data_IF_517185082470
#
_entry.id   IF_517185082470
#
_cell.length_a   1.000
_cell.length_b   1.000
_cell.length_c   1.000
_cell.angle_alpha   90.00
_cell.angle_beta   90.00
_cell.angle_gamma   90.00
#
_symmetry.space_group_name_H-M   'P 1'
#
loop_
_entity.id
_entity.type
_entity.pdbx_description
1 polymer ?
#
# COMPACT_ATOMS: atom_id res chain seq x y z
N UNK A 1 21.11 -5.96 -1.26
CA UNK A 1 20.45 -5.24 -1.84
C UNK A 1 19.81 -6.10 -3.28
N UNK A 2 19.63 -6.10 -4.02
CA UNK A 2 19.66 -7.12 -5.22
C UNK A 2 19.03 -8.18 -4.81
N UNK A 3 19.66 -9.15 -4.12
CA UNK A 3 18.71 -10.81 -3.98
C UNK A 3 17.74 -10.31 -2.68
N UNK A 4 17.87 -9.71 -1.86
CA UNK A 4 16.65 -8.55 -0.83
C UNK A 4 15.30 -8.86 -1.77
N UNK A 5 15.52 -7.42 -3.03
CA UNK A 5 14.22 -7.18 -3.84
C UNK A 5 13.76 -8.46 -4.10
N UNK A 6 14.93 -9.18 -4.84
CA UNK A 6 14.14 -10.38 -5.80
C UNK A 6 13.80 -11.66 -4.62
N UNK A 7 14.17 -11.62 -3.99
CA UNK A 7 13.22 -12.44 -2.61
C UNK A 7 11.57 -11.50 -2.08
N UNK A 8 11.46 -10.58 -2.42
CA UNK A 8 9.99 -10.14 -2.06
C UNK A 8 9.98 -10.33 -2.95
N UNK A 9 10.32 -9.84 -4.29
CA UNK A 9 9.16 -10.00 -5.32
C UNK A 9 8.88 -11.34 -5.36
N UNK A 10 9.64 -12.41 -5.61
CA UNK A 10 9.30 -13.83 -5.34
C UNK A 10 8.54 -14.25 -5.24
N UNK A 11 8.61 -14.32 -3.30
CA UNK A 11 7.45 -14.51 -2.41
C UNK A 11 6.17 -14.03 -2.61
N UNK A 12 6.33 -12.24 -2.58
CA UNK A 12 5.02 -11.60 -2.81
C UNK A 12 3.92 -12.63 -4.33
N UNK A 13 4.53 -12.35 -5.53
CA UNK A 13 4.22 -12.63 -6.95
C UNK A 13 3.48 -13.44 -7.03
N UNK A 14 4.65 -14.90 -6.28
CA UNK A 14 4.48 -16.75 -5.73
C UNK A 14 3.04 -16.97 -4.94
N UNK A 15 2.72 -16.00 -4.12
CA UNK A 15 1.70 -16.27 -3.17
C UNK A 15 0.65 -15.34 -4.34
N UNK A 16 0.56 -14.50 -4.23
CA UNK A 16 -0.86 -13.61 -5.02
C UNK A 16 -1.15 -14.70 -6.35
N UNK A 17 -0.14 -14.97 -6.88
CA UNK A 17 -0.41 -15.95 -8.50
C UNK A 17 -1.10 -17.16 -8.18
N UNK A 18 -0.20 -18.03 -7.05
CA UNK A 18 -1.03 -19.36 -6.66
C UNK A 18 -2.72 -19.05 -6.55
N UNK A 19 -2.39 -17.72 -5.18
CA UNK A 19 -3.95 -17.35 -4.89
C UNK A 19 -5.23 -16.65 -5.83
N UNK A 20 -4.83 -15.84 -6.13
CA UNK A 20 -5.88 -14.54 -7.42
C UNK A 20 -5.85 -15.09 -8.74
N UNK A 21 -4.62 -16.18 -9.06
CA UNK A 21 -4.66 -16.49 -10.60
C UNK A 21 -5.34 -18.12 -10.34
N UNK A 22 -4.84 -18.61 -9.53
CA UNK A 22 -5.70 -19.78 -9.23
C UNK A 22 -6.95 -19.63 -9.70
N UNK A 23 -7.72 -18.43 -8.39
CA UNK A 23 -9.17 -18.47 -8.22
C UNK A 23 -9.59 -17.62 -9.13
N UNK A 24 -8.71 -17.11 -10.08
CA UNK A 24 -9.37 -16.35 -11.64
C UNK A 24 -9.34 -18.03 -12.54
N UNK A 25 -8.63 -18.56 -12.92
CA UNK A 25 -8.21 -20.05 -13.67
C UNK A 25 -9.80 -21.21 -13.13
N UNK A 26 -10.04 -20.98 -11.62
CA UNK A 26 -11.18 -22.03 -11.57
C UNK A 26 -12.63 -21.02 -11.61
N UNK A 27 -12.18 -19.74 -11.94
CA UNK A 27 -13.83 -18.89 -11.84
C UNK A 27 -14.15 -19.12 -13.58
N UNK A 28 -13.25 -18.95 -14.30
CA UNK A 28 -13.36 -19.15 -16.05
C UNK A 28 -14.04 -20.75 -15.97
N UNK A 29 -13.44 -21.37 -15.16
CA UNK A 29 -14.30 -23.23 -15.43
C UNK A 29 -15.47 -23.19 -14.71
N UNK A 30 -16.04 -22.13 -14.04
CA UNK A 30 -17.26 -21.96 -13.11
C UNK A 30 -17.31 -23.04 -12.15
N UNK A 31 -16.04 -22.97 -11.51
CA UNK A 31 -15.68 -23.77 -10.08
C UNK A 31 -15.52 -23.37 -8.90
N UNK A 32 -14.92 -21.89 -8.91
CA UNK A 32 -15.12 -21.15 -7.76
C UNK A 32 -14.50 -20.00 -7.58
N UNK A 33 -15.35 -19.06 -7.43
CA UNK A 33 -15.96 -17.32 -7.61
C UNK A 33 -15.94 -17.04 -6.34
N UNK A 34 -16.08 -15.69 -6.30
CA UNK A 34 -15.97 -14.07 -5.10
C UNK A 34 -17.20 -14.91 -4.44
N UNK A 35 -18.37 -15.74 -4.67
CA UNK A 35 -19.21 -15.62 -4.68
C UNK A 35 -19.44 -17.15 -3.66
N UNK A 36 -18.12 -17.68 -3.45
CA UNK A 36 -18.29 -18.52 -2.44
C UNK A 36 -16.82 -18.84 -1.45
N UNK A 37 -17.45 -18.45 -0.48
CA UNK A 37 -16.35 -18.64 0.94
C UNK A 37 -14.83 -19.28 0.52
N UNK A 38 -14.82 -20.01 0.01
CA UNK A 38 -13.21 -20.29 -0.14
C UNK A 38 -12.65 -19.51 -1.67
N UNK A 39 -13.49 -19.28 -2.34
CA UNK A 39 -13.31 -17.96 -3.19
C UNK A 39 -12.61 -16.79 -2.49
N UNK A 40 -13.47 -16.26 -2.00
CA UNK A 40 -13.03 -15.15 -0.54
C UNK A 40 -11.87 -15.34 0.23
N UNK A 41 -12.17 -16.48 0.65
CA UNK A 41 -10.42 -16.76 1.34
C UNK A 41 -9.30 -16.85 0.82
N UNK A 42 -9.20 -17.52 -0.51
CA UNK A 42 -8.10 -17.39 -1.66
C UNK A 42 -7.72 -15.74 -1.85
N UNK A 43 -9.20 -14.81 -2.39
CA UNK A 43 -8.92 -14.16 -2.67
C UNK A 43 -7.77 -13.05 -1.22
N UNK A 44 -8.60 -12.87 0.16
CA UNK A 44 -8.11 -12.49 1.09
C UNK A 44 -6.03 -13.13 0.74
N UNK A 45 -6.14 -14.38 0.86
CA UNK A 45 -4.79 -15.07 0.78
C UNK A 45 -3.44 -14.27 0.15
N UNK A 46 -3.95 -14.05 -1.08
CA UNK A 46 -3.57 -13.45 -2.14
C UNK A 46 -3.20 -12.00 -2.04
N UNK A 47 -3.94 -11.50 -0.77
CA UNK A 47 -3.80 -9.63 -0.93
C UNK A 47 -2.47 -9.71 0.52
N UNK A 48 -2.18 -10.65 0.79
CA UNK A 48 -0.75 -10.87 2.16
C UNK A 48 0.21 -11.32 1.14
N UNK A 49 0.39 -11.20 0.13
CA UNK A 49 2.12 -11.75 -0.65
C UNK A 49 2.91 -10.69 -0.70
N UNK A 50 2.82 -9.56 -0.38
CA UNK A 50 3.45 -8.53 -0.01
C UNK A 50 4.05 -8.24 1.60
N UNK A 51 3.24 -8.34 2.24
CA UNK A 51 2.94 -8.65 3.79
C UNK A 51 4.32 -9.75 4.09
N UNK A 52 4.28 -11.10 3.22
CA UNK A 52 4.88 -12.38 3.91
C UNK A 52 5.82 -12.29 2.73
N UNK A 53 6.09 -11.27 1.50
CA UNK A 53 7.29 -11.58 1.04
C UNK A 53 8.29 -10.34 1.71
N UNK A 54 7.65 -9.57 2.57
CA UNK A 54 8.49 -8.03 3.63
C UNK A 54 8.66 -9.00 4.93
N UNK A 55 8.01 -9.48 5.43
CA UNK A 55 8.49 -10.46 6.66
C UNK A 55 9.57 -11.19 6.64
N UNK A 56 9.36 -11.98 5.01
CA UNK A 56 10.74 -13.17 4.38
C UNK A 56 11.77 -11.97 4.64
N UNK A 57 11.93 -10.96 4.00
CA UNK A 57 13.16 -10.65 3.96
C UNK A 57 13.44 -9.72 4.77
N UNK A 58 12.44 -9.35 5.70
CA UNK A 58 13.29 -8.94 7.20
C UNK A 58 13.68 -10.50 7.88
N UNK A 59 13.26 -11.44 8.32
CA UNK A 59 14.15 -12.44 9.15
C UNK A 59 14.88 -12.92 8.39
N UNK A 60 14.91 -12.94 7.22
CA UNK A 60 16.01 -13.70 6.55
C UNK A 60 17.44 -12.05 6.86
N UNK A 61 16.97 -11.10 6.50
CA UNK A 61 18.24 -10.01 7.26
C UNK A 61 18.68 -9.95 8.73
N UNK A 62 18.16 -11.08 9.57
CA UNK A 62 18.04 -10.83 10.90
C UNK A 62 17.71 -9.97 11.65
N UNK A 63 16.12 -10.28 11.42
CA UNK A 63 15.45 -9.56 12.31
C UNK A 63 14.52 -10.35 12.51
N UNK A 64 13.82 -10.14 13.67
CA UNK A 64 13.04 -10.91 14.70
C UNK A 64 11.56 -10.70 14.80
N UNK A 65 11.00 -11.78 14.68
CA UNK A 65 9.09 -11.59 14.43
C UNK A 65 8.93 -10.99 15.78
N UNK A 66 8.60 -10.96 16.86
CA UNK A 66 8.85 -10.12 17.78
C UNK A 66 9.28 -8.82 18.06
N UNK A 67 10.06 -8.14 16.99
CA UNK A 67 10.03 -6.98 16.71
C UNK A 67 9.41 -6.31 15.74
N UNK A 68 8.61 -7.05 14.97
CA UNK A 68 7.53 -6.86 13.80
C UNK A 68 6.43 -5.19 14.47
N UNK A 69 5.51 -6.02 15.43
CA UNK A 69 4.81 -5.19 16.12
C UNK A 69 5.32 -3.78 16.47
N UNK A 70 6.69 -3.45 17.22
CA UNK A 70 7.12 -2.10 17.49
C UNK A 70 7.75 -1.63 15.98
N UNK A 71 8.03 -2.33 14.75
CA UNK A 71 8.21 -1.60 13.49
C UNK A 71 7.00 -1.18 12.79
N UNK A 72 5.98 -1.24 12.60
CA UNK A 72 4.64 -2.07 12.21
C UNK A 72 3.94 -0.14 12.93
N UNK A 73 3.69 -1.01 14.35
CA UNK A 73 2.80 0.48 14.81
C UNK A 73 2.83 1.36 15.60
N UNK A 74 4.52 1.27 15.90
CA UNK A 74 4.96 2.66 16.75
C UNK A 74 5.70 3.79 15.83
N UNK A 75 5.33 5.17 15.99
CA UNK A 75 5.32 6.17 14.91
C UNK A 75 6.59 6.38 15.50
N UNK A 76 7.84 7.16 14.35
CA UNK A 76 8.50 8.38 14.52
C UNK A 76 7.89 9.19 16.29
N UNK A 77 8.09 9.69 16.90
CA UNK A 77 8.01 10.79 18.12
C UNK A 77 7.35 11.79 17.46
N UNK A 78 5.91 12.26 17.30
CA UNK A 78 5.87 13.69 16.97
C UNK A 78 5.53 13.46 15.77
N UNK A 79 5.28 12.42 14.56
CA UNK A 79 4.58 12.55 13.70
C UNK A 79 3.59 12.08 12.94
N UNK A 80 2.72 11.47 14.29
CA UNK A 80 1.31 10.69 13.82
C UNK A 80 0.57 11.96 13.29
N UNK A 81 0.52 13.16 13.68
CA UNK A 81 -0.53 14.41 12.74
C UNK A 81 -0.35 13.95 11.22
N UNK A 82 1.13 14.14 11.10
CA UNK A 82 0.80 14.06 9.25
C UNK A 82 -0.03 12.73 8.72
N UNK A 83 0.08 12.03 8.97
CA UNK A 83 -1.41 10.84 8.62
C UNK A 83 -2.28 11.41 8.98
N UNK A 84 -2.36 11.83 10.29
CA UNK A 84 -3.97 12.66 10.37
C UNK A 84 -4.16 14.04 9.32
N UNK A 85 -3.40 14.78 8.68
CA UNK A 85 -3.22 16.07 7.94
C UNK A 85 -3.50 15.16 6.63
N UNK A 86 -2.80 14.06 6.10
CA UNK A 86 -2.62 13.45 4.85
C UNK A 86 -4.31 12.83 4.83
N UNK A 87 -4.48 12.00 5.40
CA UNK A 87 -5.91 11.49 5.67
C UNK A 87 -7.19 12.48 5.20
N UNK A 88 -7.15 13.58 6.18
CA UNK A 88 -8.00 14.68 6.10
C UNK A 88 -7.91 15.14 4.43
N UNK A 89 -6.69 15.63 3.95
CA UNK A 89 -6.23 15.85 2.50
C UNK A 89 -7.26 15.39 1.58
N UNK A 90 -6.70 14.07 1.60
CA UNK A 90 -7.24 13.18 0.76
C UNK A 90 -8.76 13.12 1.00
N UNK A 91 -9.24 12.78 2.27
CA UNK A 91 -10.79 12.74 2.51
C UNK A 91 -11.42 14.30 1.70
N UNK A 92 -10.94 15.21 1.82
CA UNK A 92 -11.41 16.25 1.09
C UNK A 92 -11.48 15.75 -0.31
N UNK A 93 -10.39 15.68 -1.20
CA UNK A 93 -10.59 16.06 -2.14
C UNK A 93 -11.58 14.93 -2.77
N UNK A 94 -11.40 13.56 -2.31
CA UNK A 94 -12.54 12.31 -2.80
C UNK A 94 -13.94 13.25 -2.43
N UNK A 95 -14.08 13.51 -1.38
CA UNK A 95 -15.75 14.00 -0.99
C UNK A 95 -15.84 15.21 -1.81
N UNK A 96 -14.98 16.12 -2.51
CA UNK A 96 -15.40 17.18 -2.53
C UNK A 96 -15.60 17.09 -4.23
N UNK A 97 -14.86 15.98 -4.63
CA UNK A 97 -14.85 15.92 -6.08
C UNK A 97 -16.26 14.57 -6.30
N UNK A 98 -16.72 14.00 -5.28
CA UNK A 98 -17.56 12.73 -5.41
C UNK A 98 -18.88 13.05 -4.78
N UNK A 99 -19.22 13.88 -5.01
CA UNK A 99 -20.72 14.01 -4.28
C UNK A 99 -21.89 13.22 -4.46
N UNK A 100 -21.83 12.01 -5.05
CA UNK A 100 -22.84 10.62 -4.60
C UNK A 100 -22.20 9.58 -3.78
N UNK A 101 -22.75 9.23 -2.73
CA UNK A 101 -22.52 8.09 -2.05
C UNK A 101 -22.84 6.65 -2.71
N UNK A 102 -22.12 5.99 -2.71
CA UNK A 102 -22.55 4.28 -2.89
C UNK A 102 -23.88 4.40 -2.15
N UNK A 103 -25.22 3.47 -2.61
CA UNK A 103 -26.22 3.40 -1.82
C UNK A 103 -25.70 1.92 -1.18
N UNK A 104 -24.55 1.06 -1.89
CA UNK A 104 -24.94 0.10 -1.27
C UNK A 104 -24.36 -0.46 -0.13
N UNK A 105 -23.46 0.56 0.43
CA UNK A 105 -22.99 0.93 1.58
C UNK A 105 -23.49 1.57 2.59
N UNK A 106 -23.98 0.89 4.14
CA UNK A 106 -24.81 1.68 4.75
C UNK A 106 -23.63 2.74 5.56
N UNK A 107 -23.88 3.92 5.44
CA UNK A 107 -23.02 4.90 6.47
C UNK A 107 -22.98 4.16 7.88
N UNK A 108 -23.38 3.30 8.32
CA UNK A 108 -23.42 2.56 9.83
C UNK A 108 -22.35 1.48 9.71
N UNK A 109 -21.64 1.08 8.28
CA UNK A 109 -20.46 0.07 8.13
C UNK A 109 -19.53 0.10 8.14
N UNK A 110 -19.46 1.77 7.48
CA UNK A 110 -18.31 2.81 7.07
C UNK A 110 -16.88 2.24 7.99
N UNK A 111 -17.25 2.20 9.54
CA UNK A 111 -16.14 1.79 10.52
C UNK A 111 -15.61 0.75 9.97
N UNK A 112 -16.23 -0.41 9.78
CA UNK A 112 -16.10 -1.84 9.13
C UNK A 112 -15.49 -2.13 8.35
N UNK A 113 -15.83 -1.44 6.96
CA UNK A 113 -15.11 -1.26 5.84
C UNK A 113 -13.98 -0.81 6.14
N UNK A 114 -13.82 0.61 6.95
CA UNK A 114 -12.31 1.02 6.75
C UNK A 114 -11.44 -0.01 7.99
N UNK A 115 -11.81 -0.56 8.74
CA UNK A 115 -10.83 -1.65 9.45
C UNK A 115 -10.68 -2.75 8.99
N UNK A 116 -11.07 -3.23 8.31
CA UNK A 116 -11.32 -3.81 7.09
C UNK A 116 -10.17 -4.09 5.97
N UNK A 117 -10.09 -2.55 4.94
CA UNK A 117 -9.57 -1.81 4.18
C UNK A 117 -8.22 -1.66 4.64
N UNK A 118 -7.81 -1.26 6.21
CA UNK A 118 -6.92 -1.15 6.72
C UNK A 118 -6.27 -2.42 7.07
N UNK A 119 -6.53 -3.15 7.78
CA UNK A 119 -6.00 -4.57 8.11
C UNK A 119 -5.71 -5.38 6.94
N UNK A 120 -7.08 -6.21 6.07
CA UNK A 120 -7.09 -7.06 5.41
C UNK A 120 -6.92 -6.67 4.24
N UNK A 121 -7.86 -6.05 3.64
CA UNK A 121 -7.89 -5.32 2.26
C UNK A 121 -6.85 -4.24 1.36
N UNK A 122 -6.03 -4.35 1.37
CA UNK A 122 -4.84 -3.11 0.96
C UNK A 122 -4.00 -2.81 2.56
N UNK A 123 -4.45 -1.80 3.39
CA UNK A 123 -3.69 -1.29 4.18
C UNK A 123 -2.25 -2.39 4.70
N UNK A 124 -2.61 -3.44 4.72
CA UNK A 124 -1.79 -4.78 5.45
C UNK A 124 -0.66 -4.90 3.95
N UNK A 125 -0.71 -4.24 3.33
CA UNK A 125 0.19 -4.80 1.71
C UNK A 125 1.33 -3.49 2.14
N UNK A 126 1.26 -2.25 2.47
CA UNK A 126 2.71 -1.52 3.29
C UNK A 126 3.72 -1.82 3.93
N UNK A 127 3.33 -3.13 4.43
CA UNK A 127 4.43 -3.63 5.43
C UNK A 127 5.54 -4.19 3.99
N UNK A 128 4.65 -4.85 3.23
CA UNK A 128 6.13 -5.42 1.96
C UNK A 128 6.47 -3.90 1.21
N UNK A 129 5.13 -3.30 0.85
CA UNK A 129 5.87 -2.07 -0.23
C UNK A 129 6.52 -0.83 0.84
N UNK A 130 6.22 -0.38 1.76
CA UNK A 130 6.45 1.02 2.36
C UNK A 130 7.70 0.29 3.41
N UNK A 131 7.34 -1.24 3.65
CA UNK A 131 8.50 -1.62 5.23
C UNK A 131 9.66 -2.02 4.62
N UNK A 132 9.38 -2.71 3.45
CA UNK A 132 10.45 -3.15 2.26
C UNK A 132 10.90 -2.99 1.45
N UNK A 133 10.02 -3.12 0.14
CA UNK A 133 10.52 -2.77 -1.08
C UNK A 133 10.78 -1.53 -1.60
N UNK A 134 10.04 -0.22 -1.11
CA UNK A 134 10.58 1.51 -1.75
C UNK A 134 11.82 1.27 -0.85
N UNK A 135 12.03 1.49 0.68
CA UNK A 135 13.23 1.42 1.19
C UNK A 135 15.03 0.93 0.70
N UNK A 136 14.24 -0.47 -0.18
CA UNK A 136 15.47 -1.33 -1.08
C UNK A 136 15.82 -0.18 -2.25
N UNK A 137 14.51 -0.12 -2.84
CA UNK A 137 14.45 0.92 -4.45
C UNK A 137 15.68 2.17 -4.08
N UNK A 138 15.30 2.80 -2.98
CA UNK A 138 15.74 3.93 -2.34
C UNK A 138 16.99 4.20 -2.28
N UNK A 139 17.70 2.91 -1.77
CA UNK A 139 19.32 2.84 -1.57
C UNK A 139 20.03 2.47 -3.03
N UNK A 140 19.18 2.66 -4.41
CA UNK A 140 20.27 2.61 -5.36
C UNK A 140 19.48 3.87 -6.58
N UNK A 141 18.18 4.55 -6.32
CA UNK A 141 17.53 5.32 -7.01
C UNK A 141 16.77 6.52 -5.96
N UNK A 142 16.59 7.77 -6.19
CA UNK A 142 16.15 8.95 -5.81
C UNK A 142 14.45 8.12 -5.78
N UNK A 143 14.44 9.05 -4.18
CA UNK A 143 12.64 8.82 -4.15
C UNK A 143 11.24 8.48 -5.14
N UNK A 144 11.55 9.72 -6.32
CA UNK A 144 10.21 9.46 -7.35
C UNK A 144 10.74 8.56 -7.63
N UNK A 145 12.08 8.15 -8.69
CA UNK A 145 11.97 6.75 -9.10
C UNK A 145 11.76 5.46 -8.35
N UNK A 146 11.97 5.74 -7.00
CA UNK A 146 11.73 4.69 -6.39
C UNK A 146 10.13 4.56 -6.41
N UNK A 147 9.58 5.73 -6.19
CA UNK A 147 7.78 5.12 -5.80
C UNK A 147 6.83 5.02 -7.00
N UNK A 148 7.70 5.37 -8.78
CA UNK A 148 7.44 5.54 -10.10
C UNK A 148 7.40 3.95 -10.16
N UNK A 149 8.63 3.17 -9.66
CA UNK A 149 9.06 1.89 -9.52
C UNK A 149 8.02 0.97 -8.75
N UNK A 150 7.85 1.31 -7.33
CA UNK A 150 7.21 0.30 -6.82
C UNK A 150 5.19 0.57 -7.04
N UNK A 151 5.22 1.82 -7.79
CA UNK A 151 3.66 1.49 -8.37
C UNK A 151 3.39 0.91 -9.28
N UNK A 152 4.41 0.48 -10.36
CA UNK A 152 4.04 -0.24 -11.20
C UNK A 152 4.47 -1.50 -11.38
N UNK A 153 5.46 -1.71 -10.25
CA UNK A 153 5.12 -3.08 -10.11
C UNK A 153 3.82 -3.88 -8.48
N UNK A 154 3.38 -2.82 -8.06
CA UNK A 154 2.41 -2.56 -7.24
C UNK A 154 1.13 -2.78 -8.25
N UNK A 155 0.92 -2.03 -9.28
CA UNK A 155 -0.07 -2.26 -10.39
C UNK A 155 0.01 -3.56 -11.27
N UNK A 156 1.37 -3.96 -11.86
CA UNK A 156 1.26 -5.24 -12.56
C UNK A 156 0.84 -6.36 -11.58
N UNK A 157 1.49 -6.20 -10.27
CA UNK A 157 0.92 -7.58 -9.20
C UNK A 157 -0.66 -7.70 -8.40
N UNK A 158 -1.60 -6.48 -9.14
CA UNK A 158 -2.74 -6.43 -9.18
C UNK A 158 -3.53 -7.44 -10.09
N UNK A 159 -2.83 -7.14 -11.46
CA UNK A 159 -3.29 -7.92 -12.60
C UNK A 159 -4.12 -9.05 -12.66
N UNK A 160 -4.29 -10.37 -11.76
CA UNK A 160 -4.29 -11.49 -11.74
C UNK A 160 -6.54 -11.00 -11.55
N UNK A 161 -6.54 -9.71 -10.78
CA UNK A 161 -7.78 -9.64 -10.21
C UNK A 161 -8.58 -9.20 -11.29
N UNK A 162 -7.60 -8.50 -12.46
CA UNK A 162 -8.96 -7.96 -13.65
C UNK A 162 -9.38 -9.46 -14.26
N UNK A 163 -9.42 -10.66 -14.16
CA UNK A 163 -9.53 -12.01 -14.05
C UNK A 163 -10.30 -12.77 -13.25
N UNK A 164 -10.48 -12.51 -12.11
CA UNK A 164 -11.18 -12.80 -11.34
C UNK A 164 -12.56 -12.77 -11.03
N UNK A 165 -13.19 -13.23 -11.42
CA UNK A 165 -15.42 -12.68 -11.64
C UNK A 165 -15.44 -12.35 -10.15
N UNK A 166 -16.09 -10.86 -10.28
CA UNK A 166 -16.85 -10.05 -9.09
C UNK A 166 -15.47 -9.40 -8.58
N UNK A 167 -14.21 -9.10 -8.89
CA UNK A 167 -13.56 -8.78 -8.67
C UNK A 167 -13.66 -7.18 -8.76
N UNK A 168 -13.59 -6.18 -7.77
CA UNK A 168 -14.04 -4.12 -8.31
C UNK A 168 -13.04 -4.10 -9.35
N UNK A 169 -11.85 -4.56 -9.21
CA UNK A 169 -10.67 -4.00 -10.76
C UNK A 169 -11.43 -4.02 -11.51
N UNK A 170 -12.56 -5.01 -12.05
CA UNK A 170 -12.80 -5.57 -13.44
C UNK A 170 -13.83 -4.11 -13.85
N UNK A 171 -14.17 -3.11 -12.78
CA UNK A 171 -14.61 -1.86 -13.05
C UNK A 171 -13.90 -0.70 -13.72
N UNK A 172 -12.36 -0.85 -13.32
CA UNK A 172 -11.72 -0.13 -14.12
C UNK A 172 -10.63 -0.63 -14.93
N UNK A 173 -10.04 0.66 -16.13
CA UNK A 173 -9.18 0.03 -17.19
C UNK A 173 -7.82 -0.24 -16.42
N UNK A 174 -7.05 -1.38 -16.76
CA UNK A 174 -5.71 -1.32 -16.31
C UNK A 174 -5.06 0.13 -16.45
N UNK A 175 -4.88 0.56 -16.81
CA UNK A 175 -4.18 1.69 -17.74
C UNK A 175 -4.70 2.85 -16.49
N UNK A 176 -5.88 3.12 -16.03
CA UNK A 176 -6.10 4.20 -15.12
C UNK A 176 -5.77 4.18 -13.71
N UNK A 177 -5.97 2.18 -13.76
CA UNK A 177 -5.39 1.58 -11.80
C UNK A 177 -3.89 1.64 -12.11
N UNK A 178 -2.79 2.13 -12.84
CA UNK A 178 -1.75 1.94 -12.81
C UNK A 178 -1.47 3.10 -12.39
N UNK A 179 -1.70 4.57 -13.28
CA UNK A 179 -1.23 5.91 -12.48
C UNK A 179 -1.76 6.21 -11.60
N UNK A 180 -3.33 5.48 -10.96
CA UNK A 180 -3.21 5.66 -9.53
C UNK A 180 -2.39 4.95 -8.80
N UNK A 181 -2.36 4.08 -8.91
CA UNK A 181 -1.21 3.02 -8.34
C UNK A 181 -0.22 4.03 -8.23
N UNK A 182 0.73 4.71 -9.10
CA UNK A 182 1.48 5.26 -9.14
C UNK A 182 1.44 6.63 -8.07
N UNK A 183 0.46 7.46 -8.34
CA UNK A 183 0.11 8.39 -7.29
C UNK A 183 -0.01 8.21 -6.03
N UNK A 184 -0.57 6.80 -5.84
CA UNK A 184 -0.65 6.06 -4.00
C UNK A 184 0.78 6.01 -3.97
N UNK A 185 1.89 5.56 -4.57
CA UNK A 185 2.75 5.43 -4.10
C UNK A 185 3.61 6.14 -3.80
N UNK A 186 3.71 7.54 -4.29
CA UNK A 186 4.38 8.93 -4.12
C UNK A 186 3.88 9.11 -2.93
N UNK A 187 2.22 9.00 -2.69
CA UNK A 187 1.58 9.24 -1.18
C UNK A 187 1.93 8.72 -0.38
N UNK A 188 2.12 7.17 0.10
CA UNK A 188 2.18 6.51 1.09
C UNK A 188 3.49 6.05 0.83
N UNK A 189 4.64 6.63 0.24
CA UNK A 189 5.99 6.83 0.23
C UNK A 189 6.33 8.16 0.91
N UNK A 190 6.13 8.91 0.15
CA UNK A 190 6.08 10.63 1.44
C UNK A 190 5.95 10.32 3.06
N UNK A 191 4.30 9.98 2.79
CA UNK A 191 4.17 9.67 3.99
C UNK A 191 4.99 8.63 5.18
N UNK A 192 5.51 7.29 4.65
CA UNK A 192 6.36 7.03 5.07
C UNK A 192 7.55 6.94 5.74
N UNK A 193 8.28 8.05 4.50
CA UNK A 193 9.18 8.28 4.88
C UNK A 193 9.78 9.99 6.01
N UNK A 194 8.55 10.83 6.61
CA UNK A 194 8.18 11.05 7.26
C UNK A 194 7.92 10.80 8.61
N UNK A 195 7.11 9.80 8.49
CA UNK A 195 6.80 9.62 10.08
C UNK A 195 7.51 7.78 9.99
N UNK A 196 8.12 7.09 9.21
CA UNK A 196 8.61 5.85 10.01
C UNK A 196 7.48 4.84 10.14
N UNK A 197 6.51 4.76 9.96
CA UNK A 197 5.20 4.43 10.56
C UNK A 197 4.68 3.38 9.73
N UNK A 198 4.27 2.24 9.70
CA UNK A 198 3.99 1.33 8.37
C UNK A 198 2.47 1.47 8.55
N UNK A 199 1.90 1.07 10.16
CA UNK A 199 0.83 1.61 10.37
C UNK A 199 -0.22 2.44 9.99
N UNK A 200 0.62 3.53 10.19
CA UNK A 200 -0.06 5.37 9.60
C UNK A 200 -0.29 4.86 7.87
N UNK A 201 0.83 4.42 7.04
CA UNK A 201 0.43 3.83 5.72
C UNK A 201 -0.74 2.74 5.01
N UNK A 202 -1.20 1.72 6.58
CA UNK A 202 -2.09 0.84 6.53
C UNK A 202 -3.32 1.82 6.86
N UNK A 203 -3.16 2.50 7.62
CA UNK A 203 -4.17 3.65 7.87
C UNK A 203 -4.89 4.40 6.96
N UNK A 204 -3.74 5.16 6.25
CA UNK A 204 -4.12 6.12 4.72
C UNK A 204 -4.47 5.42 3.83
N UNK A 205 -3.90 4.30 3.13
CA UNK A 205 -4.56 3.24 2.23
C UNK A 205 -5.85 2.49 2.39
N UNK A 206 -5.95 2.36 3.59
CA UNK A 206 -7.83 1.79 3.92
C UNK A 206 -8.68 2.98 4.14
N UNK A 207 -8.20 4.22 4.14
CA UNK A 207 -9.09 4.95 3.95
C UNK A 207 -9.45 5.32 2.71
N UNK A 208 -8.12 5.31 1.88
CA UNK A 208 -8.09 5.57 -0.06
C UNK A 208 -9.10 4.42 0.09
N UNK A 209 -9.45 3.01 0.36
CA UNK A 209 -9.95 2.29 0.06
C UNK A 209 -11.38 2.23 0.06
N UNK A 210 -11.83 2.74 1.66
CA UNK A 210 -12.74 2.70 1.90
C UNK A 210 -13.88 4.12 1.11
N UNK A 211 -12.82 5.11 1.09
CA UNK A 211 -13.12 6.20 0.42
C UNK A 211 -13.74 6.10 -1.04
N UNK A 212 -13.23 5.33 -1.70
CA UNK A 212 -13.46 5.05 -3.25
C UNK A 212 -14.18 3.58 -2.99
N UNK A 213 -14.54 3.24 -1.95
CA UNK A 213 -16.24 2.36 -2.16
C UNK A 213 -17.41 2.69 -1.81
N UNK A 214 -17.33 3.90 -0.61
CA UNK A 214 -18.05 4.88 -0.75
C UNK A 214 -18.64 6.02 -1.22
N UNK A 215 -17.61 6.34 -1.90
CA UNK A 215 -18.26 7.31 -3.19
C UNK A 215 -18.13 6.83 -4.71
N UNK A 216 -19.30 7.18 -5.34
CA UNK A 216 -18.93 6.95 -7.04
C UNK A 216 -18.11 7.61 -7.45
N UNK A 217 -17.13 7.42 -7.65
CA UNK A 217 -16.15 8.41 -8.01
C UNK A 217 -16.33 8.98 -9.97
N UNK A 218 -16.30 10.07 -9.62
CA UNK A 218 -16.46 10.93 -11.20
C UNK A 218 -14.76 11.71 -11.24
N UNK A 219 -14.21 11.33 -12.57
CA UNK A 219 -13.18 11.90 -13.06
C UNK A 219 -13.72 13.29 -13.21
N UNK A 220 -13.26 14.20 -12.42
CA UNK A 220 -13.49 15.71 -13.07
C UNK A 220 -12.23 16.34 -12.49
N UNK A 221 -12.45 17.76 -13.20
CA UNK A 221 -11.03 18.43 -12.88
C UNK A 221 -10.43 19.03 -11.38
N UNK A 222 -11.61 18.87 -10.50
CA UNK A 222 -10.90 19.09 -9.20
C UNK A 222 -10.49 17.14 -8.61
N UNK A 223 -10.81 16.49 -8.79
CA UNK A 223 -10.33 14.88 -8.44
C UNK A 223 -8.60 15.41 -8.97
N UNK A 224 -9.03 15.75 -10.43
CA UNK A 224 -7.42 16.07 -10.88
C UNK A 224 -6.61 16.66 -10.17
N UNK A 225 -7.16 18.47 -10.12
CA UNK A 225 -6.16 19.26 -9.04
C UNK A 225 -5.92 18.41 -7.75
N UNK A 226 -6.45 18.01 -7.16
CA UNK A 226 -6.52 17.28 -5.79
C UNK A 226 -5.49 16.24 -5.77
N UNK A 227 -5.62 15.85 -6.76
CA UNK A 227 -4.48 14.00 -7.22
C UNK A 227 -2.77 14.85 -7.26
N UNK A 228 -2.69 16.32 -8.52
CA UNK A 228 -1.48 17.15 -8.75
C UNK A 228 -1.17 17.75 -7.14
N UNK A 229 -1.99 18.29 -6.49
CA UNK A 229 -1.54 18.88 -4.80
C UNK A 229 -1.65 18.05 -4.08
N UNK A 230 -1.56 16.57 -4.21
CA UNK A 230 -1.10 15.85 -2.92
C UNK A 230 0.25 15.23 -3.47
N UNK A 231 0.30 14.63 -5.01
CA UNK A 231 1.99 14.79 -5.65
C UNK A 231 2.61 15.45 -5.43
N UNK A 232 2.29 17.23 -5.69
CA UNK A 232 2.86 18.36 -4.97
C UNK A 232 3.36 18.19 -3.50
N UNK A 233 2.81 17.99 -2.44
CA UNK A 233 3.12 17.81 -0.95
C UNK A 233 4.08 16.90 -1.14
N UNK A 234 3.31 15.39 -1.72
CA UNK A 234 4.77 14.42 -1.45
C UNK A 234 6.13 14.67 -1.96
N UNK A 235 6.26 15.10 -2.82
CA UNK A 235 7.37 15.82 -3.76
C UNK A 235 8.08 16.95 -2.11
N UNK A 236 7.18 17.74 -1.58
CA UNK A 236 7.55 18.90 -0.62
C UNK A 236 8.02 17.86 0.67
N UNK A 237 7.57 17.00 0.94
CA UNK A 237 7.75 16.12 1.96
C UNK A 237 8.57 15.35 1.76
N UNK A 238 8.99 14.85 1.15
CA UNK A 238 10.41 14.14 0.15
C UNK A 238 11.69 14.92 0.67
N UNK A 239 11.56 16.25 -0.36
CA UNK A 239 13.01 17.11 -0.04
C UNK A 239 13.47 17.57 1.09
N UNK A 240 12.43 17.77 2.02
CA UNK A 240 12.34 17.98 3.39
C UNK A 240 12.60 16.80 4.39
N UNK A 241 12.35 15.84 4.29
CA UNK A 241 12.74 14.99 4.80
C UNK A 241 14.10 13.97 4.09
N UNK A 242 15.16 14.69 4.34
CA UNK A 242 16.44 13.46 3.88
C UNK A 242 16.38 11.95 3.89
N UNK A 243 16.93 11.33 3.25
CA UNK A 243 16.96 9.85 3.84
C UNK A 243 18.26 9.36 5.23
N UNK A 244 19.64 10.21 4.51
CA UNK A 244 20.20 10.33 5.92
C UNK A 244 19.98 10.21 7.29
N UNK A 245 18.56 11.21 7.33
CA UNK A 245 18.30 11.16 8.77
C UNK A 245 17.97 9.82 9.27
N UNK A 246 17.81 8.81 8.89
CA UNK A 246 16.50 8.15 9.00
C UNK A 246 17.85 6.64 9.53
N UNK A 247 18.88 6.10 8.39
CA UNK A 247 19.67 5.72 9.00
C UNK A 247 21.10 5.92 9.71
N UNK A 248 20.78 6.82 10.15
CA UNK A 248 22.25 7.58 11.25
C UNK A 248 22.21 7.02 12.36
N UNK A 249 21.15 6.49 13.07
CA UNK A 249 20.75 6.01 14.55
C UNK A 249 21.22 4.59 14.92
N UNK A 250 21.38 4.05 13.67
CA UNK A 250 21.53 2.79 14.44
C UNK A 250 23.52 2.26 13.61
N UNK A 251 23.86 2.69 13.28
CA UNK A 251 24.88 2.90 12.79
C UNK A 251 26.35 3.37 13.72
N UNK A 252 26.40 4.53 14.03
CA UNK A 252 26.79 5.43 14.97
C UNK A 252 26.78 4.62 16.87
N UNK A 253 26.54 3.62 16.57
CA UNK A 253 26.33 2.72 18.17
C UNK A 253 27.06 1.47 17.99
N UNK A 254 27.30 1.28 16.65
CA UNK A 254 28.45 0.09 16.32
C UNK A 254 29.54 0.49 15.99
N UNK A 255 30.72 1.96 16.27
CA UNK A 255 31.81 2.31 15.37
C UNK A 255 32.45 2.90 16.78
N UNK A 256 31.76 3.25 18.18
CA UNK A 256 32.66 3.36 19.31
C UNK A 256 32.94 2.53 20.25
N UNK A 257 32.59 1.49 19.89
CA UNK A 257 32.87 0.15 20.97
C UNK A 257 34.47 -0.68 20.40
N UNK A 258 34.85 -0.07 19.19
CA UNK A 258 36.41 -0.83 19.24
C UNK A 258 37.28 0.69 18.99
N UNK A 259 38.35 0.68 20.69
CA UNK A 259 39.05 1.34 20.79
C UNK A 259 39.76 0.38 21.75
#
# INVERSE_FOLDING_TARGET
>A
MKRALGRFLLWTFTITGLCWGGLAILGHWGVLTLAHPAGVVLHLLGGFGPTVGGLWVFCRGGGRLRQVPRLVFVPRRGTWWVVLLFCLAEGAVIALSSRQFNPQIPLSLVPVVFFQAALIYGGNEEVGWRGTMQPLLERAVPFPGAAVVTGLVWAVWHLPLWFVEGASQQTIPFGWFAVLAVLQSFWYGALFRRTHWVFGCNLAHGLTNTLLSLFVIQVNGLLAAGCLLLLAASLVLWYRAPWEAALGEGEKGKRTGRM
#
